data_IF_907349400700
#
_entry.id   IF_907349400700
#
_cell.length_a   1.000
_cell.length_b   1.000
_cell.length_c   1.000
_cell.angle_alpha   90.00
_cell.angle_beta   90.00
_cell.angle_gamma   90.00
#
_symmetry.space_group_name_H-M   'P 1'
#
loop_
_entity.id
_entity.type
_entity.pdbx_description
1 polymer ?
#
# COMPACT_ATOMS: atom_id res chain seq x y z
N UNK A 1 -10.21 -3.86 -49.54
CA UNK A 1 -9.46 -4.64 -48.32
C UNK A 1 -10.53 -6.06 -47.79
N UNK A 2 -10.20 -7.49 -47.91
CA UNK A 2 -11.27 -8.03 -48.25
C UNK A 2 -11.91 -8.28 -46.47
N UNK A 3 -13.00 -9.25 -46.64
CA UNK A 3 -13.70 -8.82 -45.50
C UNK A 3 -13.46 -10.03 -44.68
N UNK A 4 -12.53 -10.64 -44.56
CA UNK A 4 -11.92 -11.93 -43.98
C UNK A 4 -11.21 -11.00 -43.14
N UNK A 5 -10.21 -9.84 -43.98
CA UNK A 5 -9.15 -9.07 -42.89
C UNK A 5 -9.88 -7.96 -42.08
N UNK A 6 -10.86 -7.91 -42.35
CA UNK A 6 -12.02 -6.70 -41.79
C UNK A 6 -12.20 -7.81 -40.49
N UNK A 7 -12.81 -8.98 -40.61
CA UNK A 7 -13.19 -10.00 -39.16
C UNK A 7 -12.48 -10.84 -38.35
N UNK A 8 -11.34 -10.73 -39.04
CA UNK A 8 -10.18 -11.49 -38.47
C UNK A 8 -9.97 -9.88 -37.31
N UNK A 9 -9.66 -8.75 -37.99
CA UNK A 9 -8.76 -7.86 -37.15
C UNK A 9 -9.90 -7.37 -36.08
N UNK A 10 -11.40 -7.39 -36.02
CA UNK A 10 -12.14 -6.83 -35.44
C UNK A 10 -12.37 -8.22 -34.48
N UNK A 11 -12.16 -9.35 -34.52
CA UNK A 11 -12.14 -10.66 -33.58
C UNK A 11 -10.79 -10.51 -32.90
N UNK A 12 -9.92 -10.48 -33.40
CA UNK A 12 -8.35 -9.91 -32.77
C UNK A 12 -8.37 -8.72 -32.06
N UNK A 13 -8.77 -7.50 -31.65
CA UNK A 13 -9.20 -6.73 -30.87
C UNK A 13 -10.53 -6.78 -30.23
N UNK A 14 -10.95 -7.75 -30.50
CA UNK A 14 -12.29 -8.02 -29.21
C UNK A 14 -11.46 -8.77 -28.25
N UNK A 15 -10.64 -10.32 -28.82
CA UNK A 15 -10.28 -10.95 -27.80
C UNK A 15 -8.81 -10.23 -27.14
N UNK A 16 -8.56 -9.27 -27.61
CA UNK A 16 -7.45 -8.80 -27.00
C UNK A 16 -8.16 -7.74 -25.99
N UNK A 17 -9.35 -7.05 -26.18
CA UNK A 17 -9.91 -6.11 -25.32
C UNK A 17 -10.13 -7.03 -23.69
N UNK A 18 -10.69 -8.20 -24.22
CA UNK A 18 -10.93 -8.93 -23.66
C UNK A 18 -9.74 -9.85 -23.03
N UNK A 19 -8.92 -10.14 -22.98
CA UNK A 19 -7.69 -10.48 -22.33
C UNK A 19 -7.35 -9.41 -21.44
N UNK A 20 -6.92 -7.77 -21.75
CA UNK A 20 -6.94 -6.76 -20.95
C UNK A 20 -7.83 -6.63 -19.96
N UNK A 21 -9.45 -6.65 -19.94
CA UNK A 21 -10.42 -7.09 -19.08
C UNK A 21 -10.05 -7.76 -17.91
N UNK A 22 -9.52 -8.43 -18.55
CA UNK A 22 -9.15 -9.62 -17.40
C UNK A 22 -8.32 -9.79 -16.62
N UNK A 23 -6.74 -9.56 -17.12
CA UNK A 23 -5.75 -8.78 -16.52
C UNK A 23 -5.84 -7.54 -15.53
N UNK A 24 -6.51 -6.26 -15.84
CA UNK A 24 -6.66 -5.01 -15.18
C UNK A 24 -7.12 -5.71 -13.81
N UNK A 25 -7.84 -6.31 -13.02
CA UNK A 25 -7.91 -6.88 -11.61
C UNK A 25 -6.43 -6.95 -11.20
N UNK A 26 -5.84 -7.88 -11.90
CA UNK A 26 -4.67 -8.02 -11.08
C UNK A 26 -2.97 -7.37 -11.95
N UNK A 27 -3.63 -6.33 -12.37
CA UNK A 27 -2.40 -5.30 -12.70
C UNK A 27 -1.53 -5.08 -11.69
N UNK A 28 -1.62 -4.59 -10.78
CA UNK A 28 -1.19 -4.40 -8.97
C UNK A 28 -0.67 -5.25 -8.86
N UNK A 29 -0.85 -6.81 -8.77
CA UNK A 29 -0.46 -7.82 -8.40
C UNK A 29 1.09 -7.92 -9.28
N UNK A 30 0.99 -8.29 -10.49
CA UNK A 30 1.89 -8.13 -11.41
C UNK A 30 2.68 -6.90 -11.45
N UNK A 31 2.08 -6.07 -10.89
CA UNK A 31 3.64 -4.68 -10.97
C UNK A 31 3.69 -4.95 -9.91
N UNK A 32 3.58 -5.10 -8.80
CA UNK A 32 4.42 -5.49 -7.37
C UNK A 32 5.14 -6.76 -7.37
N UNK A 33 4.52 -8.01 -8.15
CA UNK A 33 5.76 -8.92 -8.32
C UNK A 33 7.07 -8.62 -9.19
N UNK A 34 6.71 -7.92 -10.36
CA UNK A 34 8.10 -6.94 -10.59
C UNK A 34 8.73 -6.31 -10.10
N UNK A 35 8.04 -5.64 -9.13
CA UNK A 35 9.39 -4.40 -8.17
C UNK A 35 9.93 -5.01 -7.44
N UNK A 36 8.75 -6.31 -6.80
CA UNK A 36 9.99 -7.30 -5.96
C UNK A 36 10.86 -8.13 -6.51
N UNK A 37 10.65 -8.57 -7.80
CA UNK A 37 11.40 -9.29 -8.55
C UNK A 37 13.14 -8.51 -8.51
N UNK A 38 12.89 -7.17 -8.88
CA UNK A 38 13.88 -6.25 -9.31
C UNK A 38 14.71 -5.91 -7.89
N UNK A 39 13.74 -5.52 -6.69
CA UNK A 39 14.49 -5.77 -5.47
C UNK A 39 15.26 -6.46 -5.38
N UNK A 40 14.94 -7.69 -5.21
CA UNK A 40 15.06 -8.63 -4.54
C UNK A 40 15.76 -9.63 -5.60
N UNK A 41 16.19 -9.44 -6.53
CA UNK A 41 17.34 -10.02 -7.91
C UNK A 41 18.56 -10.42 -6.96
N UNK A 42 19.10 -9.47 -6.47
CA UNK A 42 20.73 -9.38 -5.59
C UNK A 42 20.62 -10.67 -4.82
N UNK A 43 19.27 -10.97 -3.70
CA UNK A 43 19.36 -11.77 -2.86
C UNK A 43 19.03 -13.28 -3.46
N UNK A 44 18.49 -13.36 -4.80
CA UNK A 44 17.78 -14.33 -5.22
C UNK A 44 19.33 -14.86 -5.86
N UNK A 45 20.22 -14.37 -6.74
CA UNK A 45 21.17 -14.66 -7.13
C UNK A 45 22.16 -15.01 -6.16
N UNK A 46 22.08 -14.68 -4.97
CA UNK A 46 22.68 -15.18 -4.04
C UNK A 46 22.80 -16.33 -3.83
N UNK A 47 21.30 -16.75 -2.85
CA UNK A 47 20.57 -17.90 -2.77
C UNK A 47 21.07 -19.09 -4.37
N UNK A 48 20.41 -18.83 -5.53
CA UNK A 48 20.97 -19.43 -6.38
C UNK A 48 21.97 -19.85 -6.44
N UNK A 49 23.62 -19.49 -6.15
CA UNK A 49 24.49 -19.83 -6.29
C UNK A 49 24.58 -20.35 -4.79
N UNK A 50 24.31 -20.27 -3.91
CA UNK A 50 24.35 -21.30 -2.98
C UNK A 50 23.48 -22.48 -2.87
N UNK A 51 22.95 -22.58 -3.88
CA UNK A 51 21.75 -24.34 -4.16
C UNK A 51 22.26 -24.50 -5.18
N UNK A 52 23.28 -24.56 -5.39
CA UNK A 52 24.10 -24.86 -7.16
C UNK A 52 23.22 -25.22 -8.33
N UNK A 53 22.14 -24.54 -8.41
CA UNK A 53 21.58 -23.85 -9.86
C UNK A 53 20.36 -25.17 -9.67
N UNK A 54 19.37 -24.85 -8.57
CA UNK A 54 18.20 -25.56 -8.71
C UNK A 54 17.37 -24.70 -8.86
N UNK A 55 16.88 -24.11 -9.85
CA UNK A 55 16.30 -23.44 -10.30
C UNK A 55 14.83 -23.01 -9.43
N UNK A 56 14.06 -24.29 -9.11
CA UNK A 56 12.78 -24.07 -8.16
C UNK A 56 13.14 -23.99 -6.39
N UNK A 57 14.13 -24.34 -6.20
CA UNK A 57 14.39 -24.40 -4.71
C UNK A 57 14.94 -22.84 -4.52
N UNK A 58 15.71 -22.24 -5.42
CA UNK A 58 16.21 -21.21 -5.24
C UNK A 58 15.25 -20.06 -5.22
N UNK A 59 14.01 -20.37 -6.49
CA UNK A 59 13.10 -19.11 -6.63
C UNK A 59 11.96 -19.20 -5.51
N UNK A 60 11.78 -20.49 -4.80
CA UNK A 60 10.84 -20.71 -3.57
C UNK A 60 11.70 -20.11 -2.16
N UNK A 61 12.84 -20.90 -2.14
CA UNK A 61 13.53 -19.71 -1.08
C UNK A 61 13.79 -18.08 -1.02
N UNK A 62 13.61 -17.69 -2.23
CA UNK A 62 13.91 -16.33 -2.02
C UNK A 62 12.61 -15.66 -2.14
N UNK A 63 11.21 -16.34 -2.36
CA UNK A 63 10.15 -16.10 -2.07
C UNK A 63 10.06 -15.98 -0.76
N UNK A 64 10.69 -16.83 0.00
CA UNK A 64 10.00 -17.18 1.53
C UNK A 64 11.02 -16.20 2.64
N UNK A 65 12.01 -15.77 1.83
CA UNK A 65 13.26 -14.88 2.78
C UNK A 65 12.67 -13.55 2.26
N UNK A 66 11.60 -13.18 0.64
CA UNK A 66 10.74 -11.73 0.67
C UNK A 66 9.94 -11.80 1.75
N UNK A 67 8.70 -12.83 2.01
CA UNK A 67 8.01 -12.99 3.11
C UNK A 67 7.98 -12.46 4.09
N UNK A 68 9.35 -13.03 4.61
CA UNK A 68 10.07 -13.18 6.17
C UNK A 68 10.76 -11.58 6.46
N UNK A 69 11.37 -10.91 5.17
CA UNK A 69 11.62 -9.62 5.46
C UNK A 69 10.35 -8.78 5.28
N UNK A 70 9.65 -8.75 4.44
CA UNK A 70 8.86 -7.69 4.45
C UNK A 70 7.81 -7.78 5.03
N UNK A 71 6.98 -8.85 4.30
CA UNK A 71 5.65 -9.24 4.78
C UNK A 71 5.07 -9.18 6.23
N UNK A 72 6.43 -10.07 6.73
CA UNK A 72 5.79 -10.93 8.25
C UNK A 72 5.95 -9.49 9.20
N UNK A 73 7.00 -8.44 8.90
CA UNK A 73 7.27 -7.45 10.06
C UNK A 73 5.91 -6.35 9.78
N UNK A 74 5.53 -6.25 8.67
CA UNK A 74 4.11 -5.72 7.89
C UNK A 74 2.77 -6.06 8.63
N UNK A 75 2.88 -7.10 8.61
CA UNK A 75 1.83 -7.86 9.63
C UNK A 75 1.62 -7.69 10.84
N UNK A 76 2.72 -7.96 11.65
CA UNK A 76 3.01 -7.66 12.97
C UNK A 76 2.63 -6.01 13.41
N UNK A 77 2.98 -5.27 12.42
CA UNK A 77 2.81 -4.03 12.89
C UNK A 77 1.34 -3.86 12.84
N UNK A 78 0.85 -4.19 11.32
CA UNK A 78 -0.65 -3.92 11.10
C UNK A 78 -1.54 -4.42 12.05
N UNK A 79 -1.34 -5.68 12.58
CA UNK A 79 -2.16 -5.81 13.73
C UNK A 79 -1.63 -5.69 14.74
N UNK A 80 -0.49 -5.14 15.89
CA UNK A 80 -0.46 -4.75 16.72
C UNK A 80 -1.47 -3.11 16.83
N UNK A 81 -1.26 -3.03 15.24
CA UNK A 81 -1.87 -1.49 15.23
C UNK A 81 -3.56 -1.62 15.64
N UNK A 82 -4.06 -2.76 14.69
CA UNK A 82 -5.28 -3.14 14.85
C UNK A 82 -5.62 -3.44 16.08
N UNK A 83 -5.37 -3.87 16.95
CA UNK A 83 -5.31 -4.00 18.12
C UNK A 83 -5.17 -2.91 19.53
N UNK A 84 -4.21 -1.91 18.95
CA UNK A 84 -4.13 -0.78 19.75
C UNK A 84 -5.71 0.05 19.34
N UNK A 85 -6.06 0.13 18.29
CA UNK A 85 -7.21 0.89 17.94
C UNK A 85 -8.39 0.06 18.68
N UNK A 86 -8.44 -1.35 18.15
CA UNK A 86 -9.77 -1.54 19.11
C UNK A 86 -9.70 -2.12 20.47
N UNK A 87 -8.48 -1.61 21.25
CA UNK A 87 -8.03 -1.33 22.66
C UNK A 87 -8.82 0.25 22.83
N UNK A 88 -8.20 1.09 22.01
CA UNK A 88 -8.85 2.40 22.61
C UNK A 88 -10.41 2.63 22.18
N UNK A 89 -10.69 2.05 21.11
CA UNK A 89 -12.27 1.99 21.18
C UNK A 89 -13.24 1.15 22.19
N UNK A 90 -12.52 0.64 22.66
CA UNK A 90 -13.06 -0.13 23.65
C UNK A 90 -12.83 0.86 25.68
N UNK A 91 -11.93 1.34 25.55
CA UNK A 91 -11.54 2.24 26.64
C UNK A 91 -12.43 3.75 26.49
N UNK A 92 -12.40 3.87 25.26
CA UNK A 92 -13.81 5.18 24.59
C UNK A 92 -15.36 4.70 25.24
N UNK A 93 -15.70 3.16 24.89
CA UNK A 93 -16.85 2.61 25.35
C UNK A 93 -16.90 2.57 26.97
N UNK A 94 -16.20 1.60 27.21
CA UNK A 94 -16.27 1.78 28.90
C UNK A 94 -16.29 3.12 29.80
N UNK A 95 -16.00 4.17 29.21
CA UNK A 95 -16.12 5.24 29.89
C UNK A 95 -14.47 5.71 30.94
N UNK A 96 -13.67 5.08 30.69
CA UNK A 96 -12.41 5.12 31.57
C UNK A 96 -11.46 6.23 31.03
N UNK A 97 -12.13 6.70 29.59
CA UNK A 97 -11.14 7.41 28.95
C UNK A 97 -11.82 8.63 28.52
N UNK A 98 -11.25 9.93 29.86
CA UNK A 98 -11.80 10.53 30.02
C UNK A 98 -10.91 11.96 28.47
N UNK A 99 -11.54 11.92 27.48
CA UNK A 99 -11.20 12.86 26.31
C UNK A 99 -10.73 14.13 27.01
N UNK A 100 -11.35 14.88 27.75
CA UNK A 100 -11.08 15.94 28.49
C UNK A 100 -9.60 16.65 29.04
N UNK A 101 -9.01 14.99 29.39
CA UNK A 101 -7.97 15.19 30.35
C UNK A 101 -6.39 14.94 29.38
N UNK A 102 -6.99 14.11 28.17
CA UNK A 102 -6.01 14.38 26.99
C UNK A 102 -5.83 15.67 26.27
N UNK A 103 -7.22 16.07 25.78
CA UNK A 103 -7.01 17.56 25.27
C UNK A 103 -6.60 18.28 26.31
N UNK A 104 -6.74 18.73 27.47
CA UNK A 104 -6.38 19.43 28.78
C UNK A 104 -4.73 19.24 29.20
N UNK A 105 -4.46 17.54 28.60
CA UNK A 105 -2.96 17.32 28.58
C UNK A 105 -2.25 18.52 27.35
N UNK A 106 -2.67 18.11 26.32
CA UNK A 106 -2.69 18.63 25.21
C UNK A 106 -2.26 20.27 24.91
N UNK A 107 -3.22 21.07 25.59
CA UNK A 107 -3.74 22.58 25.81
C UNK A 107 -2.71 22.54 26.38
N UNK A 108 -2.29 22.18 27.57
CA UNK A 108 -0.92 22.40 28.32
C UNK A 108 0.25 22.46 27.80
N UNK A 109 0.74 21.41 26.40
CA UNK A 109 2.13 21.04 26.36
C UNK A 109 2.12 22.05 24.72
N UNK A 110 0.76 22.43 24.22
CA UNK A 110 1.26 23.63 23.01
C UNK A 110 1.83 24.88 23.32
N UNK A 111 2.92 25.30 22.38
CA UNK A 111 3.50 26.43 22.40
C UNK A 111 3.11 27.54 22.40
N UNK A 112 3.15 28.70 23.24
CA UNK A 112 2.40 30.19 23.44
C UNK A 112 1.50 30.42 21.90
N UNK A 113 2.35 30.43 21.05
CA UNK A 113 2.03 30.85 19.69
C UNK A 113 0.81 30.25 19.06
N UNK A 114 0.44 29.15 19.58
CA UNK A 114 -0.90 28.33 19.22
C UNK A 114 -2.28 28.59 20.16
N UNK A 115 -1.80 29.04 21.17
CA UNK A 115 -3.17 29.11 22.21
C UNK A 115 -3.42 30.83 21.60
N UNK A 116 -2.72 31.89 20.93
CA UNK A 116 -3.40 33.24 20.74
C UNK A 116 -4.32 33.11 19.47
N UNK A 117 -4.38 32.07 18.46
CA UNK A 117 -4.32 31.96 17.65
C UNK A 117 -6.01 30.63 17.51
N UNK A 118 -5.93 29.93 19.07
CA UNK A 118 -7.08 29.09 19.36
C UNK A 118 -8.06 30.09 20.44
N UNK A 119 -7.59 31.32 20.98
CA UNK A 119 -8.16 31.94 22.00
C UNK A 119 -9.29 32.59 20.75
N UNK A 120 -9.18 32.98 19.69
CA UNK A 120 -10.01 33.27 18.46
C UNK A 120 -11.47 32.76 18.05
N UNK A 121 -11.24 31.26 17.89
CA UNK A 121 -11.68 30.00 17.89
C UNK A 121 -12.23 29.15 19.23
N UNK A 122 -13.43 29.74 19.35
CA UNK A 122 -14.69 30.02 20.49
C UNK A 122 -15.07 27.80 20.59
N UNK A 123 -15.39 27.75 21.79
CA UNK A 123 -15.50 26.59 22.64
C UNK A 123 -16.47 25.79 21.92
N UNK A 124 -17.21 26.41 21.01
CA UNK A 124 -18.08 25.17 20.51
C UNK A 124 -17.89 24.42 20.08
N UNK A 125 -16.90 24.39 18.74
CA UNK A 125 -16.42 23.13 18.18
C UNK A 125 -15.97 22.46 18.67
N UNK A 126 -15.19 22.02 20.02
CA UNK A 126 -15.23 21.19 20.84
C UNK A 126 -16.09 20.16 21.11
N UNK A 127 -17.39 21.09 21.34
CA UNK A 127 -18.54 19.82 21.65
C UNK A 127 -19.05 18.83 20.77
N UNK A 128 -19.00 19.73 19.20
CA UNK A 128 -19.37 19.24 18.00
C UNK A 128 -18.43 17.92 17.41
N UNK A 129 -17.36 18.03 17.83
CA UNK A 129 -16.35 17.04 17.58
C UNK A 129 -16.68 16.09 18.72
N UNK A 130 -17.08 15.86 19.95
CA UNK A 130 -17.64 15.26 21.10
C UNK A 130 -18.56 14.65 20.73
N UNK A 131 -19.64 15.74 20.11
CA UNK A 131 -21.01 14.41 20.09
C UNK A 131 -21.21 13.79 18.65
N UNK A 132 -20.25 14.52 17.66
CA UNK A 132 -19.55 13.50 16.36
C UNK A 132 -19.23 12.09 16.49
N UNK A 133 -18.01 12.04 17.34
CA UNK A 133 -17.16 10.80 18.06
C UNK A 133 -17.90 10.31 18.73
N UNK A 134 -18.53 11.15 19.58
CA UNK A 134 -19.94 9.66 20.57
C UNK A 134 -21.21 9.09 19.73
N UNK A 135 -21.54 10.13 18.36
CA UNK A 135 -22.13 9.23 17.43
C UNK A 135 -21.89 8.07 16.75
N UNK A 136 -20.76 8.58 16.16
CA UNK A 136 -19.61 7.53 15.07
C UNK A 136 -19.31 6.29 16.30
N UNK A 137 -19.24 6.60 17.47
CA UNK A 137 -18.84 5.27 18.42
C UNK A 137 -20.05 4.49 18.60
N UNK A 138 -21.23 4.93 18.60
CA UNK A 138 -22.23 4.25 19.52
C UNK A 138 -23.50 3.82 17.70
N UNK A 139 -23.31 4.45 17.17
CA UNK A 139 -24.01 4.05 15.96
C UNK A 139 -23.70 2.30 14.84
N UNK A 140 -22.44 1.56 15.96
CA UNK A 140 -22.01 0.42 15.75
C UNK A 140 -23.09 -1.05 16.15
N UNK A 141 -23.43 -0.40 17.09
CA UNK A 141 -24.72 -1.60 17.30
C UNK A 141 -25.12 -3.00 16.16
N UNK A 142 -25.64 -2.11 15.08
CA UNK A 142 -26.50 -2.81 13.74
C UNK A 142 -25.33 -3.09 12.69
N UNK A 143 -23.89 -2.46 13.10
CA UNK A 143 -23.18 -2.30 12.01
C UNK A 143 -22.47 -3.53 11.49
N UNK A 144 -22.35 -4.74 12.24
CA UNK A 144 -21.61 -5.61 11.73
C UNK A 144 -22.34 -6.92 10.95
N UNK A 145 -23.81 -7.29 10.85
CA UNK A 145 -23.99 -7.67 9.72
C UNK A 145 -23.73 -7.85 8.11
N UNK A 146 -23.75 -6.35 7.93
CA UNK A 146 -23.46 -5.97 6.15
C UNK A 146 -21.84 -6.29 5.91
N UNK A 147 -21.12 -6.10 7.37
CA UNK A 147 -19.74 -5.76 7.10
C UNK A 147 -19.08 -7.17 6.81
N UNK A 148 -19.52 -8.28 8.08
CA UNK A 148 -18.96 -9.52 7.46
C UNK A 148 -18.92 -9.82 5.88
N UNK A 149 -19.70 -9.68 4.75
CA UNK A 149 -19.51 -10.00 3.85
C UNK A 149 -18.98 -9.00 2.92
N UNK A 150 -19.25 -7.95 3.08
CA UNK A 150 -18.04 -6.81 2.96
C UNK A 150 -16.88 -7.03 2.90
N UNK A 151 -16.32 -7.56 4.07
CA UNK A 151 -14.53 -7.63 4.90
C UNK A 151 -14.49 -9.01 4.29
N UNK A 152 -15.53 -9.81 4.27
CA UNK A 152 -14.92 -11.54 3.42
C UNK A 152 -14.90 -11.08 1.95
N UNK A 153 -15.43 -10.56 1.05
CA UNK A 153 -15.69 -10.29 -0.07
C UNK A 153 -14.24 -9.12 -0.40
N UNK A 154 -13.57 -8.63 0.69
CA UNK A 154 -12.50 -7.77 0.58
C UNK A 154 -11.03 -8.86 1.00
N UNK A 155 -11.47 -9.91 1.60
CA UNK A 155 -10.41 -10.29 2.18
C UNK A 155 -9.69 -11.27 1.13
N UNK A 156 -10.89 -12.11 0.72
CA UNK A 156 -10.53 -12.64 -0.14
C UNK A 156 -10.04 -11.98 -1.39
N UNK A 157 -10.54 -10.88 -2.14
CA UNK A 157 -10.04 -10.27 -2.98
C UNK A 157 -8.30 -9.89 -2.45
N UNK A 158 -7.84 -9.61 -1.77
CA UNK A 158 -6.90 -9.15 -1.02
C UNK A 158 -5.99 -10.68 -1.48
N UNK A 159 -6.58 -11.63 -0.94
CA UNK A 159 -5.93 -12.86 -0.68
C UNK A 159 -5.46 -13.61 -2.19
N UNK A 160 -6.38 -13.76 -3.14
CA UNK A 160 -6.38 -13.10 -4.54
C UNK A 160 -5.11 -12.85 -5.32
N UNK A 161 -5.26 -11.50 -5.06
CA UNK A 161 -4.33 -10.54 -5.46
C UNK A 161 -2.96 -10.99 -4.96
N UNK A 162 -2.66 -11.15 -3.66
CA UNK A 162 -1.65 -11.40 -2.87
C UNK A 162 -0.96 -12.85 -3.12
N UNK A 163 -1.97 -13.89 -3.46
CA UNK A 163 -1.27 -15.03 -4.11
C UNK A 163 -1.05 -14.75 -5.58
N UNK A 164 -1.76 -14.42 -6.21
CA UNK A 164 -1.50 -14.20 -7.48
C UNK A 164 0.08 -13.49 -7.63
N UNK A 165 0.07 -12.18 -6.87
CA UNK A 165 1.63 -11.65 -6.65
C UNK A 165 3.02 -12.59 -6.13
N UNK A 166 2.46 -13.29 -5.74
CA UNK A 166 3.38 -14.35 -4.69
C UNK A 166 3.68 -15.55 -5.83
N UNK A 167 2.74 -15.76 -6.64
CA UNK A 167 2.85 -16.78 -7.52
C UNK A 167 3.76 -16.38 -8.96
N UNK A 168 3.51 -14.70 -9.62
CA UNK A 168 4.04 -14.29 -10.53
C UNK A 168 5.73 -13.98 -9.71
N UNK A 169 5.67 -13.86 -8.65
CA UNK A 169 7.15 -13.45 -8.26
C UNK A 169 8.09 -14.76 -8.14
N UNK A 170 7.72 -15.66 -7.65
CA UNK A 170 8.38 -17.74 -8.18
C UNK A 170 9.02 -17.15 -9.17
N UNK A 171 7.37 -17.33 -10.52
CA UNK A 171 7.84 -17.14 -11.79
C UNK A 171 8.86 -16.48 -12.10
N UNK A 172 9.01 -14.92 -11.54
CA UNK A 172 9.80 -14.19 -12.16
C UNK A 172 11.10 -14.42 -11.67
N UNK A 173 11.53 -15.08 -10.21
CA UNK A 173 12.77 -15.58 -9.79
C UNK A 173 13.54 -16.71 -10.47
N UNK A 174 12.26 -17.53 -10.82
CA UNK A 174 12.46 -19.12 -11.60
C UNK A 174 13.25 -18.66 -13.17
N UNK A 175 11.79 -17.88 -13.16
CA UNK A 175 12.67 -18.08 -15.45
C UNK A 175 12.53 -16.46 -15.71
N UNK A 176 12.45 -15.38 -14.89
CA UNK A 176 13.14 -14.07 -15.44
C UNK A 176 13.98 -13.77 -16.11
N UNK A 177 14.70 -14.77 -16.21
CA UNK A 177 15.90 -14.43 -17.53
C UNK A 177 15.72 -15.15 -18.54
N UNK A 178 14.93 -16.23 -18.63
CA UNK A 178 14.35 -16.35 -19.72
C UNK A 178 13.16 -15.59 -20.70
N UNK A 179 11.84 -14.80 -19.48
CA UNK A 179 11.06 -14.33 -20.23
C UNK A 179 11.82 -12.90 -20.59
N UNK A 180 12.80 -12.32 -19.77
CA UNK A 180 13.70 -11.26 -20.23
C UNK A 180 14.70 -11.32 -22.13
N UNK A 181 14.70 -12.10 -22.41
CA UNK A 181 15.10 -12.57 -23.30
C UNK A 181 14.03 -12.80 -24.02
N UNK A 182 12.94 -13.59 -23.65
CA UNK A 182 11.86 -13.45 -25.12
C UNK A 182 11.04 -12.33 -25.02
N UNK A 183 11.10 -11.10 -24.00
CA UNK A 183 10.43 -10.29 -24.45
C UNK A 183 11.39 -9.53 -25.23
N UNK A 184 12.79 -9.38 -25.23
CA UNK A 184 14.01 -8.70 -25.83
C UNK A 184 13.81 -9.01 -27.43
N UNK A 185 13.89 -10.64 -27.72
CA UNK A 185 13.49 -10.47 -28.99
C UNK A 185 12.55 -10.23 -29.60
N UNK A 186 11.18 -10.35 -29.07
CA UNK A 186 9.54 -10.00 -29.44
C UNK A 186 9.35 -8.31 -29.77
N UNK A 187 10.55 -7.35 -29.13
CA UNK A 187 10.57 -6.24 -29.31
C UNK A 187 11.35 -5.63 -30.90
N UNK A 188 10.93 -4.96 -31.59
CA UNK A 188 11.67 -4.25 -32.96
C UNK A 188 12.56 -3.04 -33.00
N UNK A 189 13.47 -3.60 -32.00
CA UNK A 189 14.55 -2.51 -31.76
C UNK A 189 16.16 -3.16 -31.73
N UNK A 190 17.05 -2.75 -31.64
CA UNK A 190 18.22 -3.20 -31.91
C UNK A 190 18.50 -3.48 -30.46
N UNK A 191 19.27 -4.77 -30.38
CA UNK A 191 19.70 -5.59 -28.40
C UNK A 191 19.98 -4.79 -28.37
N UNK A 192 21.02 -3.69 -28.18
CA UNK A 192 22.16 -2.87 -27.62
C UNK A 192 20.97 -1.73 -26.68
N UNK A 193 20.05 -1.26 -27.59
CA UNK A 193 18.99 -0.23 -27.02
C UNK A 193 18.28 -0.87 -26.05
N UNK A 194 17.78 -2.23 -26.38
CA UNK A 194 16.88 -2.72 -25.68
C UNK A 194 17.30 -3.17 -24.25
N UNK A 195 18.46 -3.74 -24.73
CA UNK A 195 19.55 -3.79 -22.94
C UNK A 195 19.97 -2.80 -22.29
N UNK A 196 19.84 -1.67 -22.89
CA UNK A 196 19.99 0.02 -22.04
C UNK A 196 19.10 0.36 -21.50
N UNK A 197 18.02 0.32 -22.14
CA UNK A 197 16.70 0.42 -21.55
C UNK A 197 16.04 -0.27 -20.58
N UNK A 198 16.46 -1.34 -20.53
CA UNK A 198 15.82 -2.29 -19.67
C UNK A 198 17.12 -2.20 -18.38
N UNK A 199 18.34 -1.62 -18.38
CA UNK A 199 18.80 -1.37 -17.43
C UNK A 199 18.81 0.07 -16.44
N UNK A 200 18.50 0.94 -17.43
CA UNK A 200 18.22 2.20 -16.96
C UNK A 200 16.99 2.35 -16.01
N UNK A 201 15.75 1.17 -16.36
CA UNK A 201 14.43 0.79 -16.28
C UNK A 201 14.84 0.31 -14.33
N UNK A 202 15.55 -0.47 -14.19
CA UNK A 202 16.16 -1.81 -13.06
C UNK A 202 16.77 -0.60 -12.31
N UNK A 203 17.46 0.58 -12.55
CA UNK A 203 18.59 1.24 -12.29
C UNK A 203 17.29 2.62 -11.56
N UNK A 204 16.67 2.53 -12.06
CA UNK A 204 15.40 3.57 -12.04
C UNK A 204 14.39 3.09 -10.62
N UNK A 205 14.16 2.07 -11.03
CA UNK A 205 13.54 1.74 -10.00
C UNK A 205 14.01 0.98 -8.72
N UNK A 206 15.23 0.64 -8.98
CA UNK A 206 15.92 0.65 -7.59
C UNK A 206 15.89 1.78 -7.05
N UNK A 207 16.50 2.84 -7.45
CA UNK A 207 16.83 4.04 -6.78
C UNK A 207 15.69 4.85 -6.40
N UNK A 208 14.38 4.75 -7.19
CA UNK A 208 12.87 4.50 -5.96
C UNK A 208 12.78 4.42 -4.73
N UNK A 209 12.92 2.91 -5.19
CA UNK A 209 12.36 2.57 -3.71
C UNK A 209 13.52 2.21 -2.39
N UNK A 210 14.66 2.14 -3.11
CA UNK A 210 15.79 2.63 -2.38
C UNK A 210 15.57 4.21 -1.46
N UNK A 211 15.52 5.21 -2.51
CA UNK A 211 15.24 6.30 -1.77
C UNK A 211 13.76 6.18 -0.55
N UNK A 212 12.44 5.88 -1.49
CA UNK A 212 11.74 5.63 -0.55
C UNK A 212 12.03 4.87 0.91
N UNK A 213 12.87 3.84 1.18
CA UNK A 213 13.31 3.36 2.09
C UNK A 213 13.93 4.27 3.19
N UNK A 214 14.92 5.38 2.62
CA UNK A 214 15.78 6.19 3.27
C UNK A 214 14.87 7.38 3.71
N UNK A 215 13.55 7.67 3.15
CA UNK A 215 12.82 8.76 3.46
C UNK A 215 11.90 8.10 4.85
N UNK A 216 11.33 6.65 4.86
CA UNK A 216 10.81 6.05 5.63
C UNK A 216 11.07 6.03 6.45
N UNK A 217 12.22 5.43 6.67
CA UNK A 217 13.28 5.46 8.13
C UNK A 217 13.40 6.87 8.61
N UNK A 218 14.05 7.80 7.75
CA UNK A 218 14.30 9.26 8.78
C UNK A 218 12.80 9.36 9.45
N UNK A 219 11.68 9.40 8.50
CA UNK A 219 10.28 9.86 8.83
C UNK A 219 10.19 8.76 10.57
N UNK A 220 10.47 7.62 10.32
CA UNK A 220 9.73 6.98 11.76
C UNK A 220 10.94 7.22 12.76
N UNK A 221 11.87 7.17 12.34
CA UNK A 221 13.00 7.91 13.40
C UNK A 221 12.36 9.45 13.65
N UNK A 222 12.15 10.02 13.29
CA UNK A 222 11.68 11.56 13.89
C UNK A 222 10.41 11.43 14.05
N UNK A 223 9.47 10.73 13.98
CA UNK A 223 8.33 10.38 14.31
C UNK A 223 8.27 9.41 15.89
N UNK A 224 9.13 8.70 15.97
CA UNK A 224 9.46 7.82 17.07
C UNK A 224 10.02 8.59 18.09
N UNK A 225 10.98 9.34 17.68
CA UNK A 225 11.44 10.18 19.02
C UNK A 225 10.93 11.29 19.04
N UNK A 226 9.78 12.05 18.47
CA UNK A 226 8.72 12.78 18.99
C UNK A 226 7.44 12.10 19.76
N UNK A 227 7.44 10.98 19.17
CA UNK A 227 5.97 10.29 20.43
C UNK A 227 6.71 9.87 21.71
N UNK A 228 8.06 9.43 21.47
CA UNK A 228 8.84 9.34 23.04
C UNK A 228 8.98 10.73 23.80
N UNK A 229 8.82 11.85 23.30
CA UNK A 229 9.08 13.32 23.90
C UNK A 229 7.84 13.47 24.32
N UNK A 230 6.87 12.94 23.92
CA UNK A 230 5.13 13.33 24.60
C UNK A 230 4.68 12.34 25.25
N UNK A 231 5.26 11.25 25.80
CA UNK A 231 5.26 10.17 26.67
C UNK A 231 3.83 9.45 25.80
N UNK A 232 3.72 9.54 24.79
CA UNK A 232 2.88 8.39 24.01
C UNK A 232 3.47 6.81 23.88
N UNK A 233 3.26 6.06 24.85
CA UNK A 233 3.26 4.75 24.33
C UNK A 233 2.38 3.86 23.86
N UNK A 234 2.76 3.12 23.14
CA UNK A 234 4.22 2.71 22.90
C UNK A 234 5.10 3.26 21.53
N UNK A 235 6.01 4.49 21.91
CA UNK A 235 6.56 5.32 20.63
C UNK A 235 7.26 4.45 19.73
N UNK A 236 7.79 3.80 20.26
CA UNK A 236 8.34 2.93 19.20
C UNK A 236 7.70 2.04 18.33
N UNK A 237 6.49 1.17 18.41
CA UNK A 237 5.72 0.99 17.64
C UNK A 237 5.11 1.75 16.77
N UNK A 238 5.04 2.76 17.27
CA UNK A 238 4.36 4.35 16.37
C UNK A 238 5.75 4.59 15.40
N UNK A 239 7.01 4.57 15.53
CA UNK A 239 7.90 5.11 14.84
C UNK A 239 7.96 3.78 13.82
N UNK A 240 8.21 2.59 14.01
CA UNK A 240 8.25 1.07 12.98
C UNK A 240 6.88 1.29 12.14
N UNK A 241 5.78 1.82 12.88
CA UNK A 241 4.54 1.74 12.03
C UNK A 241 4.66 3.29 10.78
N UNK A 242 5.09 3.95 10.78
CA UNK A 242 5.48 5.14 10.15
C UNK A 242 6.83 4.88 9.17
N UNK A 243 7.43 4.27 9.87
CA UNK A 243 8.22 3.65 8.39
C UNK A 243 7.22 2.40 7.69
N UNK A 244 6.94 1.66 7.85
CA UNK A 244 6.13 0.41 7.14
C UNK A 244 5.06 1.34 6.23
N UNK A 245 4.11 2.26 6.68
CA UNK A 245 3.27 3.28 6.16
C UNK A 245 3.68 3.76 5.30
N UNK A 246 5.27 4.52 5.01
CA UNK A 246 6.06 5.32 4.39
C UNK A 246 6.44 4.67 3.03
N UNK A 247 6.21 3.22 3.99
CA UNK A 247 7.67 2.54 2.56
C UNK A 247 6.24 2.09 1.72
N UNK A 248 5.33 1.70 1.62
CA UNK A 248 4.04 1.34 1.29
C UNK A 248 3.62 3.07 0.59
N UNK A 249 3.86 3.22 -1.01
CA UNK A 249 3.51 4.08 -1.76
C UNK A 249 2.15 4.48 -1.40
N UNK A 250 1.85 5.67 -0.59
CA UNK A 250 0.61 6.02 -0.10
C UNK A 250 -0.40 5.64 -1.55
N UNK A 251 -0.77 4.27 -0.76
CA UNK A 251 -2.04 3.80 -1.52
C UNK A 251 -2.71 4.23 -2.74
N UNK A 252 -1.13 4.25 -3.72
CA UNK A 252 -1.75 4.17 -4.89
C UNK A 252 -2.46 3.60 -5.72
N UNK A 253 -3.64 2.90 -5.48
CA UNK A 253 -4.39 2.27 -5.87
C UNK A 253 -6.06 2.52 -4.78
N UNK A 254 -6.07 3.42 -4.38
CA UNK A 254 -7.09 4.04 -3.59
C UNK A 254 -7.66 5.51 -4.90
N UNK A 255 -6.98 5.53 -5.97
CA UNK A 255 -7.53 6.53 -7.27
C UNK A 255 -9.11 5.38 -7.21
N UNK A 256 -10.52 5.46 -7.13
CA UNK A 256 -11.17 5.20 -7.11
C UNK A 256 -11.35 5.04 -8.64
N UNK A 257 -11.79 3.67 -9.46
CA UNK A 257 -11.93 3.72 -10.90
C UNK A 257 -12.93 4.91 -11.56
N UNK A 258 -13.05 6.02 -12.02
CA UNK A 258 -13.65 7.00 -12.75
C UNK A 258 -15.17 5.95 -12.61
N UNK A 259 -15.68 4.96 -12.98
CA UNK A 259 -16.85 4.55 -12.62
C UNK A 259 -17.15 4.34 -11.81
N UNK A 260 -16.57 3.70 -10.05
CA UNK A 260 -16.67 3.72 -8.72
C UNK A 260 -17.17 4.94 -8.08
N UNK A 261 -16.36 6.55 -8.39
CA UNK A 261 -16.78 7.87 -8.12
C UNK A 261 -17.69 8.07 -8.37
N UNK A 262 -18.30 7.85 -10.18
CA UNK A 262 -19.93 8.51 -10.35
C UNK A 262 -20.70 7.66 -9.55
N UNK A 263 -20.89 6.39 -9.21
CA UNK A 263 -21.82 5.62 -8.54
C UNK A 263 -22.10 6.19 -7.13
N UNK A 264 -21.13 7.05 -6.38
CA UNK A 264 -21.16 7.88 -5.10
C UNK A 264 -21.35 9.25 -4.97
N UNK A 265 -21.82 9.99 -6.44
CA UNK A 265 -22.25 10.92 -6.45
C UNK A 265 -21.60 11.81 -5.87
N UNK A 266 -20.54 11.95 -5.94
CA UNK A 266 -19.60 13.20 -5.27
C UNK A 266 -18.51 14.02 -6.41
N UNK A 267 -19.33 14.17 -7.46
CA UNK A 267 -18.53 14.56 -8.82
C UNK A 267 -19.42 16.01 -8.84
N UNK A 268 -19.38 16.61 -7.69
CA UNK A 268 -19.92 17.95 -7.81
C UNK A 268 -18.87 19.18 -7.38
N UNK A 269 -18.25 19.18 -6.72
CA UNK A 269 -16.90 19.98 -6.15
C UNK A 269 -15.65 19.69 -5.94
N UNK A 270 -14.67 20.23 -7.33
CA UNK A 270 -13.30 20.52 -7.42
C UNK A 270 -12.61 20.16 -6.29
N UNK A 271 -12.44 19.64 -4.89
CA UNK A 271 -11.42 19.81 -3.97
C UNK A 271 -10.43 18.32 -3.96
N UNK A 272 -11.06 17.34 -4.98
CA UNK A 272 -9.52 16.33 -4.84
C UNK A 272 -8.50 16.09 -5.43
N UNK A 273 -8.30 17.79 -6.19
CA UNK A 273 -6.67 18.24 -6.49
C UNK A 273 -5.77 18.64 -5.86
N UNK A 274 -5.93 19.02 -4.16
CA UNK A 274 -5.05 19.36 -3.33
C UNK A 274 -4.37 18.42 -2.92
N UNK A 275 -5.38 16.73 -2.39
CA UNK A 275 -4.78 16.04 -1.54
C UNK A 275 -3.78 15.01 -2.07
N UNK A 276 -3.83 15.17 -3.49
CA UNK A 276 -2.58 14.21 -4.20
C UNK A 276 -1.37 15.16 -4.30
N UNK A 277 -1.27 16.50 -4.10
CA UNK A 277 -0.18 17.76 -3.82
C UNK A 277 1.02 17.81 -3.20
N UNK A 278 0.62 16.98 -1.68
CA UNK A 278 1.55 17.34 -0.50
C UNK A 278 2.09 15.97 -0.11
N UNK A 279 1.82 15.29 -0.76
CA UNK A 279 3.34 14.13 -1.01
C UNK A 279 4.55 14.27 -1.38
#
# INVERSE_FOLDING_TARGET
MSAYRVGFIVMLTLVSIAFVAVLWPFFSAILWAVVFAIIFFPLHARIERAVKGHENLAAGLSVLACLCLVIVPGLVVAISLANQANALFLRIQDGEFDLTDLLRRIENTLPLFIREYLEGVSIEGLDHLRESVSAAAIGSGGFFAGRALSLGQSTLAFLLSFGTMLYLLFFLFRDGRKLAQTIRRAVPLSDDHTRKFAQKFTSVVRATVRGNVIIAIIQGLIGGIAFWFVDLQPAFLWGVAMIILSMLPAVGAMCPSSNDLRLFGLWKNGVSGSVCGLI
#
